data_IF_963007927125
#
_entry.id   IF_963007927125
#
_cell.length_a   1.000
_cell.length_b   1.000
_cell.length_c   1.000
_cell.angle_alpha   90.00
_cell.angle_beta   90.00
_cell.angle_gamma   90.00
#
_symmetry.space_group_name_H-M   'P 1'
#
loop_
_entity.id
_entity.type
_entity.pdbx_description
1 polymer ?
#
# COMPACT_ATOMS: atom_id res chain seq x y z
N UNK A 1 20.78 -2.08 -6.40
CA UNK A 1 19.74 -2.01 -5.35
C UNK A 1 20.11 -2.74 -4.44
N UNK A 2 20.51 -2.25 -2.81
CA UNK A 2 20.25 -2.83 -1.93
C UNK A 2 19.75 -4.54 -1.45
N UNK A 3 20.25 -5.52 -1.01
CA UNK A 3 19.71 -6.29 -0.32
C UNK A 3 17.92 -6.69 0.78
N UNK A 4 18.09 -5.30 1.29
CA UNK A 4 17.19 -4.79 2.09
C UNK A 4 15.72 -4.42 1.45
N UNK A 5 16.13 -3.66 0.21
CA UNK A 5 15.67 -2.93 -1.37
C UNK A 5 14.39 -3.70 -1.64
N UNK A 6 15.16 -5.31 -2.25
CA UNK A 6 14.50 -6.38 -2.42
C UNK A 6 13.96 -7.07 -1.38
N UNK A 7 14.04 -7.11 -0.23
CA UNK A 7 13.46 -7.83 0.75
C UNK A 7 11.97 -6.88 1.21
N UNK A 8 12.35 -6.00 0.87
CA UNK A 8 11.04 -5.13 1.11
C UNK A 8 10.16 -4.93 -0.13
N UNK A 9 10.39 -5.02 -1.06
CA UNK A 9 9.70 -5.40 -2.30
C UNK A 9 8.59 -7.16 -2.49
N UNK A 10 9.09 -7.45 -1.90
CA UNK A 10 8.74 -8.99 -1.95
C UNK A 10 8.42 -8.56 -0.54
N UNK A 11 7.98 -8.94 0.50
CA UNK A 11 7.25 -8.13 1.91
C UNK A 11 6.02 -7.54 1.66
N UNK A 12 6.55 -6.23 0.98
CA UNK A 12 5.18 -5.44 0.33
C UNK A 12 4.11 -6.03 -0.90
N UNK A 13 4.64 -6.77 -1.60
CA UNK A 13 4.28 -8.07 -2.93
C UNK A 13 3.44 -8.95 -2.29
N UNK A 14 4.10 -9.35 -1.32
CA UNK A 14 3.20 -10.57 -0.48
C UNK A 14 1.94 -9.92 0.25
N UNK A 15 2.15 -9.12 0.80
CA UNK A 15 1.13 -8.47 1.56
C UNK A 15 0.04 -8.08 0.31
N UNK A 16 0.31 -7.36 -0.34
CA UNK A 16 -0.67 -7.14 -1.49
C UNK A 16 -1.66 -8.21 -1.84
N UNK A 17 -0.91 -9.16 -2.49
CA UNK A 17 -1.43 -10.48 -3.17
C UNK A 17 -2.60 -11.25 -1.58
N UNK A 18 -1.47 -11.61 -0.12
CA UNK A 18 -2.79 -11.54 0.65
C UNK A 18 -3.99 -11.02 0.63
N UNK A 19 -3.97 -9.81 0.55
CA UNK A 19 -4.97 -8.66 0.53
C UNK A 19 -6.09 -9.07 -0.31
N UNK A 20 -5.50 -9.23 -1.75
CA UNK A 20 -6.16 -9.44 -2.88
C UNK A 20 -6.94 -11.00 -2.60
N UNK A 21 -6.46 -11.95 -2.10
CA UNK A 21 -6.87 -13.03 -1.95
C UNK A 21 -7.70 -12.61 -0.73
N UNK A 22 -7.64 -12.36 0.42
CA UNK A 22 -8.37 -12.04 1.45
C UNK A 22 -9.36 -11.14 1.06
N UNK A 23 -9.37 -10.02 -0.49
CA UNK A 23 -10.72 -9.22 -0.69
C UNK A 23 -11.22 -10.33 -1.36
N UNK A 24 -10.60 -10.95 -2.35
CA UNK A 24 -11.14 -12.16 -3.14
C UNK A 24 -11.97 -13.11 -2.51
N UNK A 25 -11.91 -13.28 -1.41
CA UNK A 25 -12.71 -14.42 -0.47
C UNK A 25 -13.55 -13.81 0.13
N UNK A 26 -13.98 -12.13 0.26
CA UNK A 26 -14.84 -11.52 1.09
C UNK A 26 -15.51 -10.92 0.30
N UNK A 27 -15.55 -10.00 -0.92
CA UNK A 27 -16.06 -9.31 -1.74
C UNK A 27 -16.99 -10.44 -2.87
N UNK A 28 -18.03 -10.30 -2.76
CA UNK A 28 -19.17 -10.96 -3.56
C UNK A 28 -18.83 -10.77 -5.21
N UNK A 29 -19.23 -11.83 -6.39
CA UNK A 29 -18.52 -12.04 -7.43
C UNK A 29 -19.19 -10.86 -8.26
N UNK A 30 -20.19 -10.01 -7.87
CA UNK A 30 -20.55 -8.56 -8.59
C UNK A 30 -19.33 -7.72 -8.42
N UNK A 31 -18.68 -7.59 -7.42
CA UNK A 31 -18.06 -6.29 -7.48
C UNK A 31 -16.42 -6.25 -7.30
N UNK A 32 -16.26 -7.60 -8.31
CA UNK A 32 -14.84 -7.66 -8.11
C UNK A 32 -13.79 -6.85 -9.06
N UNK A 33 -14.29 -5.98 -10.67
CA UNK A 33 -13.65 -5.04 -10.96
C UNK A 33 -13.41 -3.44 -10.17
N UNK A 34 -14.33 -3.35 -9.12
CA UNK A 34 -13.77 -2.17 -7.59
C UNK A 34 -13.12 -2.18 -6.77
N UNK A 35 -12.85 -4.14 -6.56
CA UNK A 35 -11.73 -4.74 -5.73
C UNK A 35 -10.49 -4.61 -6.30
N UNK A 36 -10.47 -4.79 -7.81
CA UNK A 36 -9.24 -4.88 -8.26
C UNK A 36 -8.59 -3.79 -8.61
N UNK A 37 -9.42 -2.46 -8.84
CA UNK A 37 -8.84 -1.32 -8.67
C UNK A 37 -8.47 -0.73 -7.92
N UNK A 38 -9.78 -0.77 -6.66
CA UNK A 38 -8.65 -0.44 -5.62
C UNK A 38 -7.40 -0.89 -4.94
N UNK A 39 -7.18 -2.33 -4.90
CA UNK A 39 -5.74 -2.60 -5.02
C UNK A 39 -4.81 -2.75 -5.98
N UNK A 40 -4.69 -2.36 -6.89
CA UNK A 40 -4.45 -1.83 -8.19
C UNK A 40 -3.92 -0.52 -7.91
N UNK A 41 -4.74 0.18 -7.40
CA UNK A 41 -4.23 1.83 -7.09
C UNK A 41 -3.34 1.83 -6.04
N UNK A 42 -3.53 0.97 -4.75
CA UNK A 42 -3.37 0.69 -3.53
C UNK A 42 -1.68 0.44 -3.89
N UNK A 43 -1.36 -0.82 -4.67
CA UNK A 43 -0.11 -1.38 -4.93
C UNK A 43 0.62 -0.10 -5.68
N UNK A 44 0.28 0.47 -7.00
CA UNK A 44 0.86 1.48 -8.20
C UNK A 44 1.60 2.46 -6.77
N UNK A 45 0.16 2.77 -5.81
CA UNK A 45 0.61 4.25 -4.76
C UNK A 45 1.98 3.76 -3.55
N UNK A 46 1.71 2.50 -4.11
CA UNK A 46 3.02 1.82 -2.36
C UNK A 46 4.17 1.87 -2.99
N UNK A 47 3.94 1.03 -4.04
CA UNK A 47 5.35 1.28 -5.17
C UNK A 47 6.11 2.54 -5.78
N UNK A 48 5.20 3.69 -5.94
CA UNK A 48 5.62 4.70 -6.23
C UNK A 48 6.33 5.85 -5.31
N UNK A 49 5.26 5.21 -3.90
CA UNK A 49 5.94 6.17 -2.66
C UNK A 49 7.02 5.53 -2.09
N UNK A 50 7.39 4.25 -2.36
CA UNK A 50 8.44 3.75 -2.18
C UNK A 50 9.45 4.00 -2.90
N UNK A 51 9.73 3.91 -4.29
CA UNK A 51 10.65 4.20 -4.88
C UNK A 51 11.18 5.98 -4.76
N UNK A 52 9.97 7.18 -4.37
CA UNK A 52 10.39 8.51 -4.52
C UNK A 52 10.88 8.35 -3.30
N UNK A 53 10.04 7.59 -1.94
CA UNK A 53 10.46 9.00 -0.66
C UNK A 53 11.51 7.29 -0.35
N UNK A 54 11.32 5.93 -0.11
CA UNK A 54 12.23 4.97 -0.03
C UNK A 54 13.37 5.17 -0.46
N UNK A 55 14.15 5.59 -1.70
CA UNK A 55 15.40 5.09 -2.78
C UNK A 55 15.82 6.52 -2.03
N UNK A 56 15.08 7.26 -2.32
CA UNK A 56 15.67 8.88 -1.92
C UNK A 56 15.97 9.62 -0.92
N UNK A 57 14.86 9.42 0.43
CA UNK A 57 15.13 10.13 1.31
C UNK A 57 15.19 9.11 2.37
N UNK A 58 14.67 7.80 2.33
CA UNK A 58 15.00 6.93 3.55
C UNK A 58 16.28 6.75 4.36
N UNK A 59 17.38 7.02 4.01
CA UNK A 59 18.55 7.43 4.44
C UNK A 59 19.13 8.75 5.11
N UNK A 60 18.37 9.35 5.04
CA UNK A 60 18.93 10.78 5.53
C UNK A 60 17.60 10.95 6.67
N UNK A 61 16.22 10.93 6.48
CA UNK A 61 15.45 10.95 7.39
C UNK A 61 13.93 9.95 7.18
N UNK A 62 14.50 9.14 7.95
CA UNK A 62 12.80 7.72 8.23
C UNK A 62 11.70 8.60 8.42
N UNK A 63 11.61 9.03 9.74
CA UNK A 63 10.37 9.41 10.46
C UNK A 63 9.60 10.75 9.23
N UNK A 64 9.96 11.36 8.36
CA UNK A 64 9.58 12.37 7.53
C UNK A 64 8.94 11.29 6.26
N UNK A 65 10.06 10.22 5.70
CA UNK A 65 9.37 9.72 4.83
C UNK A 65 8.28 8.91 5.63
N UNK A 66 8.37 8.47 6.88
CA UNK A 66 7.11 7.83 7.07
C UNK A 66 5.96 8.92 7.31
N UNK A 67 5.88 9.43 7.67
CA UNK A 67 5.04 10.56 7.81
C UNK A 67 4.23 11.59 6.21
N UNK A 68 5.44 11.63 4.96
CA UNK A 68 4.79 11.62 4.38
C UNK A 68 4.16 10.19 3.54
N UNK A 69 4.48 9.15 3.43
CA UNK A 69 3.95 7.77 3.22
C UNK A 69 2.33 8.16 3.67
N UNK A 70 2.15 8.03 5.14
CA UNK A 70 1.01 8.45 5.50
C UNK A 70 0.29 9.08 5.54
N UNK A 71 0.64 10.62 5.17
CA UNK A 71 -0.07 11.22 4.01
C UNK A 71 -0.43 11.28 2.84
N UNK A 72 0.31 10.49 2.20
CA UNK A 72 0.40 10.30 0.93
C UNK A 72 -0.99 8.78 1.10
N UNK A 73 -0.90 8.25 2.07
CA UNK A 73 -2.56 7.27 1.79
C UNK A 73 -3.30 7.66 1.91
N UNK A 74 -4.09 8.72 2.72
CA UNK A 74 -4.65 9.33 2.77
C UNK A 74 -5.15 10.62 1.75
N UNK A 75 -4.45 10.78 1.08
CA UNK A 75 -5.00 11.73 0.29
C UNK A 75 -5.36 11.21 -1.20
N UNK A 76 -4.40 9.66 -1.04
CA UNK A 76 -4.77 8.93 -2.20
C UNK A 76 -6.52 8.32 -2.00
N UNK A 77 -6.63 7.78 -0.64
CA UNK A 77 -8.19 7.48 -0.17
C UNK A 77 -9.15 8.59 -0.51
N UNK A 78 -8.98 9.58 -0.19
CA UNK A 78 -9.22 11.08 -0.80
C UNK A 78 -9.54 10.80 -2.20
N UNK A 79 -8.59 10.90 -3.39
CA UNK A 79 -8.68 11.37 -4.88
C UNK A 79 -9.34 9.77 -5.20
N UNK A 80 -9.55 8.49 -4.73
CA UNK A 80 -9.80 7.80 -5.22
C UNK A 80 -11.50 7.82 -4.56
N UNK A 81 -11.80 8.79 -3.59
CA UNK A 81 -13.38 9.30 -3.35
C UNK A 81 -13.93 9.63 -4.28
N UNK A 82 -12.84 11.03 -4.98
CA UNK A 82 -13.17 11.88 -6.15
C UNK A 82 -13.81 10.53 -7.59
N UNK A 83 -12.74 9.59 -7.72
CA UNK A 83 -12.52 9.78 -9.20
C UNK A 83 -13.77 8.01 -9.42
N UNK A 84 -13.46 7.30 -8.39
CA UNK A 84 -14.41 6.10 -8.26
C UNK A 84 -15.87 6.39 -8.81
N UNK A 85 -16.32 7.26 -8.11
CA UNK A 85 -17.60 7.50 -8.68
C UNK A 85 -18.17 8.01 -10.02
N UNK A 86 -17.32 8.91 -10.57
CA UNK A 86 -16.63 9.18 -11.99
C UNK A 86 -16.14 8.44 -13.06
N UNK A 87 -15.57 7.08 -12.42
CA UNK A 87 -15.15 6.30 -13.41
C UNK A 87 -16.49 4.74 -13.45
N UNK A 88 -17.62 4.84 -13.03
CA UNK A 88 -18.85 4.32 -12.76
C UNK A 88 -18.66 2.98 -11.48
N UNK A 89 -17.53 3.25 -10.99
CA UNK A 89 -17.17 2.41 -10.02
C UNK A 89 -17.76 2.06 -8.65
N UNK A 90 -18.29 1.68 -7.64
CA UNK A 90 -18.84 1.24 -6.55
C UNK A 90 -17.99 1.69 -5.50
N UNK A 91 -17.92 3.27 -5.10
CA UNK A 91 -17.37 3.68 -3.83
C UNK A 91 -17.21 2.75 -2.74
N UNK A 92 -17.96 2.40 -1.73
CA UNK A 92 -17.46 1.49 -1.05
C UNK A 92 -16.72 0.72 -0.94
N UNK A 93 -16.47 -0.67 -1.82
CA UNK A 93 -15.55 -1.51 -2.39
C UNK A 93 -14.20 -1.01 -2.37
N UNK A 94 -14.26 0.14 -3.26
CA UNK A 94 -12.54 0.78 -3.44
C UNK A 94 -12.21 1.51 -2.36
N UNK A 95 -13.11 2.16 -2.02
CA UNK A 95 -12.48 2.84 -0.13
C UNK A 95 -12.23 1.79 0.93
N UNK A 96 -12.95 0.64 0.91
CA UNK A 96 -12.52 -0.49 1.86
C UNK A 96 -11.12 -1.49 1.62
N UNK A 97 -11.08 -1.57 0.21
CA UNK A 97 -9.85 -2.38 -0.14
C UNK A 97 -8.92 -0.96 -0.17
N UNK A 98 -8.84 -0.11 -0.20
CA UNK A 98 -7.51 1.13 -0.15
C UNK A 98 -7.03 1.27 1.19
N UNK A 99 -8.23 1.37 2.11
CA UNK A 99 -8.26 1.47 3.04
C UNK A 99 -7.51 0.01 4.08
N UNK A 100 -8.47 -1.01 3.68
CA UNK A 100 -7.84 -1.98 4.13
C UNK A 100 -5.79 -1.91 3.47
N UNK A 101 -5.68 -2.27 2.27
CA UNK A 101 -4.23 -2.53 1.96
C UNK A 101 -3.27 -1.16 2.60
N UNK A 102 -3.74 -0.18 3.14
CA UNK A 102 -3.28 0.51 3.59
C UNK A 102 -2.84 0.44 4.90
N UNK A 103 -3.91 0.16 5.99
CA UNK A 103 -3.74 -0.59 7.34
C UNK A 103 -2.64 -1.45 7.31
N UNK A 104 -2.93 -2.69 6.20
CA UNK A 104 -1.99 -3.85 6.34
C UNK A 104 -0.68 -3.07 6.22
N UNK A 105 -0.35 -2.68 5.36
CA UNK A 105 1.06 -2.07 4.67
C UNK A 105 1.62 -1.10 6.09
N UNK A 106 0.81 -0.43 6.66
CA UNK A 106 1.15 0.47 7.60
C UNK A 106 1.47 -0.30 8.80
N UNK A 107 0.64 -1.35 9.04
CA UNK A 107 0.95 -2.14 10.08
C UNK A 107 2.37 -2.90 9.98
N UNK A 108 2.76 -3.72 9.07
CA UNK A 108 3.92 -4.04 8.59
C UNK A 108 5.04 -3.65 8.51
N UNK A 109 4.90 -2.11 8.18
CA UNK A 109 6.21 -1.09 7.84
C UNK A 109 6.91 -1.41 9.16
N UNK A 110 6.65 -1.25 10.82
CA UNK A 110 7.28 -1.14 11.83
C UNK A 110 8.29 -2.31 11.78
N UNK A 111 7.26 -3.39 11.74
CA UNK A 111 8.01 -4.87 11.76
C UNK A 111 9.34 -5.43 10.58
N UNK A 112 8.90 -4.64 9.50
CA UNK A 112 9.98 -4.90 8.33
C UNK A 112 10.94 -3.75 9.15
N UNK A 113 11.05 -2.55 9.57
CA UNK A 113 12.16 -1.78 10.12
C UNK A 113 12.77 -2.35 11.21
N UNK A 114 12.39 -3.53 12.30
CA UNK A 114 13.06 -4.24 13.02
C UNK A 114 13.68 -5.33 12.51
N UNK A 115 13.20 -5.82 11.75
CA UNK A 115 13.78 -6.85 10.80
C UNK A 115 15.25 -6.45 10.14
N UNK A 116 15.24 -5.18 9.45
CA UNK A 116 16.29 -4.75 8.97
C UNK A 116 17.52 -4.29 9.98
N UNK A 117 16.88 -3.42 10.96
CA UNK A 117 17.67 -3.18 12.18
C UNK A 117 18.59 -4.60 13.20
N UNK A 118 18.02 -5.50 12.95
CA UNK A 118 18.32 -6.79 13.52
C UNK A 118 19.58 -7.37 12.52
N UNK A 119 19.19 -6.99 11.57
CA UNK A 119 20.49 -7.92 10.34
C UNK A 119 21.80 -7.40 10.36
N UNK A 120 21.72 -5.92 10.89
CA UNK A 120 22.70 -5.08 10.58
C UNK A 120 23.65 -5.20 12.12
N UNK A 121 23.17 -5.57 13.25
CA UNK A 121 23.71 -5.98 14.64
C UNK A 121 24.35 -7.19 14.58
#
# INVERSE_FOLDING_TARGET
>A
MSQGGRRFLLGSAGVAVLVLLLGAGIVWPTEVAAVTAGVGAAVVFQLLAYWLLGVVFFPTRPVLVYGLGMMGRLLMVGVAAIIAPRAGLPLAPVLLTLVAVFALTTLLEPLTFQLETKSAS
#
